data_IF_630272244974
#
_entry.id   IF_630272244974
#
_cell.length_a   1.000
_cell.length_b   1.000
_cell.length_c   1.000
_cell.angle_alpha   90.00
_cell.angle_beta   90.00
_cell.angle_gamma   90.00
#
_symmetry.space_group_name_H-M   'P 1'
#
loop_
_entity.id
_entity.type
_entity.pdbx_description
1 polymer ?
#
# COMPACT_ATOMS: atom_id res chain seq x y z
N UNK A 1 -5.78 64.90 -10.87
CA UNK A 1 -6.60 64.37 -11.58
C UNK A 1 -6.47 63.95 -13.03
N UNK A 2 -6.15 63.03 -13.56
CA UNK A 2 -7.45 61.73 -13.71
C UNK A 2 -6.32 60.47 -13.93
N UNK A 3 -7.08 59.05 -13.28
CA UNK A 3 -7.37 57.88 -13.77
C UNK A 3 -7.40 57.31 -15.05
N UNK A 4 -6.66 56.78 -15.29
CA UNK A 4 -6.92 56.06 -16.19
C UNK A 4 -6.07 54.43 -16.14
N UNK A 5 -6.60 53.87 -14.91
CA UNK A 5 -7.43 52.60 -16.16
C UNK A 5 -6.35 51.49 -16.29
N UNK A 6 -6.09 50.38 -15.42
CA UNK A 6 -5.71 49.10 -15.07
C UNK A 6 -6.55 48.41 -16.25
N UNK A 7 -5.38 48.14 -17.54
CA UNK A 7 -5.74 46.90 -18.49
C UNK A 7 -5.84 46.04 -17.89
N UNK A 8 -6.69 44.88 -17.44
CA UNK A 8 -6.65 43.88 -17.27
C UNK A 8 -6.46 43.09 -18.38
N UNK A 9 -6.05 42.25 -18.60
CA UNK A 9 -5.79 41.19 -19.65
C UNK A 9 -6.58 40.18 -19.40
N UNK A 10 -8.34 40.68 -19.71
CA UNK A 10 -8.85 39.69 -20.00
C UNK A 10 -8.77 38.59 -20.43
N UNK A 11 -9.04 37.28 -20.45
CA UNK A 11 -8.32 36.31 -20.78
C UNK A 11 -9.79 35.85 -22.25
N UNK A 12 -9.00 35.94 -23.47
CA UNK A 12 -10.48 35.79 -24.44
C UNK A 12 -11.34 34.44 -24.65
N UNK A 13 -11.96 34.53 -24.88
CA UNK A 13 -13.15 33.10 -24.92
C UNK A 13 -12.33 31.88 -25.44
N UNK A 14 -11.55 32.06 -27.17
CA UNK A 14 -10.92 31.21 -27.43
C UNK A 14 -9.50 30.80 -26.17
N UNK A 15 -9.08 31.38 -25.79
CA UNK A 15 -7.89 31.10 -24.74
C UNK A 15 -8.20 30.15 -23.65
N UNK A 16 -9.75 30.36 -23.08
CA UNK A 16 -10.63 29.95 -21.76
C UNK A 16 -10.86 28.58 -22.10
N UNK A 17 -11.16 28.49 -23.47
CA UNK A 17 -11.95 27.28 -24.02
C UNK A 17 -10.91 26.36 -23.97
N UNK A 18 -9.46 26.66 -24.89
CA UNK A 18 -8.16 25.81 -24.92
C UNK A 18 -7.72 25.75 -23.63
N UNK A 19 -7.63 26.38 -22.41
CA UNK A 19 -6.80 26.43 -21.34
C UNK A 19 -8.16 24.82 -20.85
N UNK A 20 -9.03 24.75 -20.91
CA UNK A 20 -10.06 24.16 -20.15
C UNK A 20 -10.10 23.19 -20.66
N UNK A 21 -10.33 22.67 -21.98
CA UNK A 21 -9.51 21.36 -23.02
C UNK A 21 -8.43 21.13 -22.22
N UNK A 22 -7.57 21.57 -21.85
CA UNK A 22 -6.23 20.99 -21.97
C UNK A 22 -5.95 20.36 -20.43
N UNK A 23 -6.96 21.59 -19.16
CA UNK A 23 -6.96 20.99 -18.04
C UNK A 23 -7.75 19.87 -18.16
N UNK A 24 -8.44 19.44 -18.73
CA UNK A 24 -9.36 18.33 -19.03
C UNK A 24 -8.47 16.96 -19.31
N UNK A 25 -7.84 17.38 -20.39
CA UNK A 25 -7.08 16.12 -21.28
C UNK A 25 -5.93 15.83 -19.83
N UNK A 26 -5.43 16.69 -19.74
CA UNK A 26 -4.04 16.48 -18.74
C UNK A 26 -4.70 15.85 -17.10
N UNK A 27 -5.61 16.57 -16.70
CA UNK A 27 -6.83 15.64 -15.67
C UNK A 27 -6.72 13.59 -16.05
N UNK A 28 -7.04 13.70 -17.14
CA UNK A 28 -7.95 12.20 -17.86
C UNK A 28 -6.79 11.68 -18.13
N UNK A 29 -5.62 12.02 -19.17
CA UNK A 29 -4.69 11.21 -19.36
C UNK A 29 -3.19 11.16 -18.74
N UNK A 30 -3.32 12.05 -17.29
CA UNK A 30 -1.94 11.54 -16.68
C UNK A 30 -2.45 11.58 -15.19
N UNK A 31 -2.98 12.84 -14.87
CA UNK A 31 -3.64 12.43 -12.82
C UNK A 31 -4.12 11.38 -12.95
N UNK A 32 -4.67 10.91 -13.35
CA UNK A 32 -5.80 9.60 -12.95
C UNK A 32 -5.34 8.46 -13.13
N UNK A 33 -4.61 8.28 -14.09
CA UNK A 33 -3.67 6.86 -14.28
C UNK A 33 -2.71 7.05 -13.46
N UNK A 34 -1.98 8.28 -13.14
CA UNK A 34 -1.01 8.15 -12.22
C UNK A 34 -1.35 8.28 -10.61
N UNK A 35 -2.37 8.28 -10.38
CA UNK A 35 -3.28 8.00 -8.90
C UNK A 35 -3.65 6.98 -9.10
N UNK A 36 -4.05 6.19 -9.68
CA UNK A 36 -4.29 4.61 -9.39
C UNK A 36 -3.60 4.17 -9.66
N UNK A 37 -2.16 4.21 -10.78
CA UNK A 37 -0.87 3.66 -10.47
C UNK A 37 -0.53 3.71 -9.09
N UNK A 38 -0.44 4.92 -8.74
CA UNK A 38 0.30 4.96 -6.61
C UNK A 38 -0.46 4.16 -6.01
N UNK A 39 -1.88 4.20 -6.17
CA UNK A 39 -2.67 3.30 -5.26
C UNK A 39 -2.38 1.38 -5.21
N UNK A 40 -2.54 1.55 -6.67
CA UNK A 40 -2.29 -0.09 -6.79
C UNK A 40 -0.40 -0.11 -6.02
N UNK A 41 0.34 0.58 -5.79
CA UNK A 41 1.44 0.26 -5.49
C UNK A 41 1.68 0.31 -3.97
N UNK A 42 0.57 1.27 -3.54
CA UNK A 42 0.48 1.01 -2.38
C UNK A 42 -0.43 -0.05 -1.55
N UNK A 43 -1.16 -0.19 -2.19
CA UNK A 43 -2.30 -1.81 -2.00
C UNK A 43 -1.19 -3.09 -1.91
N UNK A 44 -0.15 -2.63 -2.47
CA UNK A 44 0.96 -4.74 -2.85
C UNK A 44 1.57 -4.23 -1.48
N UNK A 45 2.17 -3.18 -1.50
CA UNK A 45 2.60 -2.58 -0.09
C UNK A 45 2.20 -3.01 1.07
N UNK A 46 0.80 -2.79 0.87
CA UNK A 46 -0.33 -3.12 2.54
C UNK A 46 -0.05 -4.45 2.25
N UNK A 47 -0.54 -5.25 1.11
CA UNK A 47 -0.33 -6.52 1.11
C UNK A 47 0.85 -7.24 1.40
N UNK A 48 1.77 -7.09 1.27
CA UNK A 48 3.63 -7.70 1.54
C UNK A 48 3.17 -7.61 3.21
N UNK A 49 2.72 -6.43 3.06
CA UNK A 49 3.50 -5.98 5.20
C UNK A 49 2.24 -7.22 6.03
N UNK A 50 0.83 -7.36 5.32
CA UNK A 50 0.03 -8.16 5.96
C UNK A 50 0.78 -9.68 6.01
N UNK A 51 1.45 -9.76 5.05
CA UNK A 51 1.90 -11.44 4.16
C UNK A 51 2.76 -11.80 5.25
N UNK A 52 3.66 -10.80 5.71
CA UNK A 52 4.81 -10.77 6.54
C UNK A 52 4.39 -10.59 8.01
N UNK A 53 3.02 -10.00 8.47
CA UNK A 53 2.56 -10.24 9.57
C UNK A 53 2.29 -11.14 9.97
N UNK A 54 1.48 -12.06 9.01
CA UNK A 54 0.99 -13.57 9.31
C UNK A 54 2.18 -14.23 9.28
N UNK A 55 2.95 -14.49 8.34
CA UNK A 55 4.43 -15.47 8.39
C UNK A 55 4.78 -15.30 10.10
N UNK A 56 5.23 -13.43 10.55
CA UNK A 56 5.58 -13.51 12.05
C UNK A 56 4.79 -14.11 12.94
N UNK A 57 3.53 -14.21 13.07
CA UNK A 57 2.72 -15.01 13.93
C UNK A 57 2.98 -16.30 13.78
N UNK A 58 2.49 -16.36 12.63
CA UNK A 58 2.78 -18.14 12.49
C UNK A 58 4.48 -18.78 12.89
N UNK A 59 5.34 -18.18 12.72
CA UNK A 59 6.57 -18.49 13.45
C UNK A 59 6.29 -18.42 14.99
N UNK A 60 5.78 -17.45 15.07
CA UNK A 60 5.83 -17.06 17.18
C UNK A 60 4.65 -18.52 17.30
N UNK A 61 3.90 -18.87 16.34
CA UNK A 61 2.55 -19.52 17.59
C UNK A 61 3.29 -21.53 17.05
N UNK A 62 4.46 -21.18 16.17
CA UNK A 62 5.12 -22.71 16.41
C UNK A 62 6.54 -22.80 17.07
N UNK A 63 6.62 -21.58 17.61
CA UNK A 63 7.86 -21.57 18.69
C UNK A 63 7.63 -22.51 19.86
N UNK A 64 8.54 -23.45 20.41
CA UNK A 64 8.18 -24.11 21.77
C UNK A 64 8.26 -23.47 22.82
N UNK A 65 9.41 -22.54 22.77
CA UNK A 65 9.93 -21.89 24.13
C UNK A 65 8.70 -20.93 24.37
N UNK A 66 7.73 -20.23 23.82
CA UNK A 66 6.64 -19.99 23.91
C UNK A 66 5.44 -20.11 24.10
N UNK A 67 4.99 -21.97 23.21
CA UNK A 67 4.40 -22.28 23.58
C UNK A 67 3.90 -22.76 25.00
N UNK A 68 5.16 -22.67 26.13
CA UNK A 68 5.22 -23.42 27.51
C UNK A 68 4.21 -21.63 28.65
N UNK A 69 4.25 -20.96 27.72
CA UNK A 69 3.58 -19.65 29.45
C UNK A 69 2.01 -19.04 29.19
N UNK A 70 1.62 -20.19 28.37
CA UNK A 70 -0.02 -20.12 28.55
C UNK A 70 -0.35 -21.71 29.41
N UNK A 71 -0.67 -20.72 30.87
CA UNK A 71 -1.48 -22.00 31.38
C UNK A 71 -2.72 -22.30 31.09
N UNK A 72 -2.70 -23.44 30.20
CA UNK A 72 -3.49 -24.55 29.93
C UNK A 72 -3.80 -25.27 31.14
N UNK A 73 -4.60 -24.68 32.03
CA UNK A 73 -5.17 -25.44 33.36
C UNK A 73 -5.55 -26.74 32.83
N UNK A 74 -4.74 -28.22 32.77
CA UNK A 74 -5.73 -29.30 32.87
C UNK A 74 -4.91 -30.19 31.61
N UNK A 75 -3.98 -30.08 31.43
CA UNK A 75 -3.49 -31.16 30.41
C UNK A 75 -1.97 -31.78 31.52
N UNK A 76 -2.05 -33.12 31.80
CA UNK A 76 -1.63 -33.78 32.46
C UNK A 76 -0.13 -33.73 32.05
N UNK A 77 0.47 -34.01 32.81
CA UNK A 77 2.68 -34.83 32.35
C UNK A 77 1.79 -35.96 31.22
N UNK A 78 2.48 -35.62 30.78
CA UNK A 78 2.91 -37.10 29.11
C UNK A 78 4.03 -36.30 28.45
N UNK A 79 5.19 -36.89 29.01
CA UNK A 79 6.31 -37.44 28.19
C UNK A 79 7.44 -37.04 26.97
N UNK A 80 8.62 -36.72 27.12
CA UNK A 80 9.37 -36.37 26.14
C UNK A 80 9.52 -36.97 25.18
N UNK A 81 8.34 -36.70 24.71
CA UNK A 81 8.13 -37.29 23.47
C UNK A 81 7.87 -36.11 21.91
N UNK A 82 8.79 -36.20 20.89
CA UNK A 82 8.16 -35.64 19.43
C UNK A 82 7.02 -35.06 19.59
N UNK A 83 6.79 -33.59 20.00
CA UNK A 83 5.59 -33.17 19.42
C UNK A 83 5.39 -32.92 17.99
N UNK A 84 4.89 -33.94 16.74
CA UNK A 84 4.36 -34.50 15.92
C UNK A 84 3.53 -33.49 15.53
N UNK A 85 3.28 -32.17 14.87
CA UNK A 85 2.08 -31.37 14.75
C UNK A 85 2.16 -31.99 13.26
N UNK A 86 0.75 -32.46 13.13
CA UNK A 86 -0.18 -32.36 11.89
C UNK A 86 0.49 -31.31 11.11
N UNK A 87 0.81 -31.07 9.62
CA UNK A 87 0.22 -29.91 8.94
C UNK A 87 -0.45 -30.12 7.80
N UNK A 88 -1.22 -29.60 6.76
CA UNK A 88 -2.19 -29.59 5.68
C UNK A 88 -0.78 -28.73 5.21
N UNK A 89 -0.49 -29.31 3.72
CA UNK A 89 0.53 -28.77 2.97
C UNK A 89 0.00 -28.37 1.40
N UNK A 90 -0.42 -27.46 1.04
CA UNK A 90 -0.67 -27.71 -0.60
C UNK A 90 0.40 -27.91 -1.77
N UNK A 91 0.52 -28.74 -1.74
CA UNK A 91 1.59 -29.46 -2.95
C UNK A 91 1.16 -29.12 -4.84
N UNK A 92 0.09 -28.01 -4.94
CA UNK A 92 0.00 -27.63 -6.34
C UNK A 92 -1.49 -28.03 -6.98
N UNK A 93 -1.55 -27.03 -7.67
CA UNK A 93 -2.93 -27.46 -7.81
C UNK A 93 -4.42 -27.73 -7.35
N UNK A 94 -4.48 -27.80 -5.75
CA UNK A 94 -5.32 -27.37 -4.88
C UNK A 94 -5.57 -28.50 -4.42
N UNK A 95 -4.59 -29.41 -4.67
CA UNK A 95 -3.79 -30.91 -3.80
C UNK A 95 -3.26 -30.60 -2.54
N UNK A 96 -4.45 -30.64 -1.33
CA UNK A 96 -3.71 -30.77 0.11
C UNK A 96 -3.09 -32.29 0.44
N UNK A 97 -2.17 -32.10 0.98
CA UNK A 97 -1.39 -33.26 1.51
C UNK A 97 -1.38 -32.86 2.81
N UNK A 98 -1.44 -34.23 4.09
CA UNK A 98 -1.40 -34.24 5.41
C UNK A 98 0.14 -34.47 5.44
N UNK A 99 0.61 -33.50 6.42
CA UNK A 99 2.43 -34.11 6.63
C UNK A 99 2.93 -33.76 7.87
N UNK A 100 3.45 -34.01 8.29
CA UNK A 100 4.17 -33.89 10.02
C UNK A 100 5.38 -32.89 9.53
N UNK A 101 4.91 -32.18 10.93
CA UNK A 101 5.86 -30.77 11.05
C UNK A 101 7.09 -31.17 11.69
N UNK A 102 7.95 -30.80 11.36
CA UNK A 102 9.57 -31.26 12.35
C UNK A 102 9.79 -30.13 12.55
N UNK A 103 9.42 -29.81 13.76
CA UNK A 103 9.44 -28.82 14.55
C UNK A 103 11.06 -28.65 15.12
N UNK A 104 11.94 -29.67 15.14
CA UNK A 104 13.30 -29.80 15.29
C UNK A 104 14.57 -28.89 14.34
N UNK A 105 13.56 -28.30 13.10
CA UNK A 105 14.63 -28.05 11.76
C UNK A 105 14.09 -26.29 11.83
N UNK A 106 15.15 -25.76 12.19
CA UNK A 106 15.15 -24.16 11.75
C UNK A 106 14.59 -23.97 10.15
N UNK A 107 14.14 -22.99 10.09
CA UNK A 107 12.95 -22.44 8.81
C UNK A 107 13.82 -21.86 8.18
N UNK A 108 13.28 -22.24 6.59
CA UNK A 108 14.42 -21.55 5.07
C UNK A 108 14.26 -20.61 5.18
N UNK A 109 14.53 -19.33 5.32
CA UNK A 109 14.03 -17.99 5.08
C UNK A 109 14.67 -16.92 3.54
N UNK A 110 14.01 -16.85 2.31
CA UNK A 110 14.05 -16.38 1.42
C UNK A 110 14.83 -15.16 1.49
N UNK A 111 16.01 -14.88 1.09
CA UNK A 111 16.92 -13.66 1.67
C UNK A 111 16.44 -12.60 -0.04
N UNK A 112 16.09 -12.72 -0.70
CA UNK A 112 15.68 -11.34 -1.56
C UNK A 112 16.63 -11.55 -2.78
N UNK A 113 17.87 -12.29 -2.99
CA UNK A 113 19.01 -12.17 -3.58
C UNK A 113 18.76 -13.48 -5.22
N UNK A 114 18.02 -13.42 -5.36
CA UNK A 114 17.93 -14.02 -6.97
C UNK A 114 17.72 -15.63 -6.61
N UNK A 115 17.39 -15.68 -5.62
CA UNK A 115 16.62 -17.27 -5.07
C UNK A 115 17.62 -17.92 -4.09
N UNK A 116 18.07 -17.33 -3.34
CA UNK A 116 19.07 -17.21 -2.37
C UNK A 116 18.04 -17.87 -0.71
N UNK A 117 18.10 -19.03 -0.16
CA UNK A 117 17.43 -19.29 1.17
C UNK A 117 18.92 -19.29 2.39
N UNK A 118 18.44 -18.75 3.34
CA UNK A 118 19.28 -19.56 4.53
C UNK A 118 18.31 -19.73 5.51
N UNK A 119 18.99 -21.22 5.97
CA UNK A 119 18.55 -22.08 7.37
C UNK A 119 19.07 -20.78 8.83
N UNK A 120 17.96 -19.96 9.03
CA UNK A 120 17.45 -19.42 10.03
C UNK A 120 17.21 -20.09 11.21
N UNK A 121 17.59 -19.67 12.91
CA UNK A 121 17.07 -19.84 13.99
C UNK A 121 15.70 -18.96 13.58
N UNK A 122 14.39 -19.79 14.34
CA UNK A 122 13.81 -19.14 14.91
C UNK A 122 13.29 -17.88 15.33
N UNK A 123 14.50 -17.74 16.14
CA UNK A 123 14.72 -16.24 16.55
C UNK A 123 15.61 -15.27 16.01
N UNK A 124 16.10 -15.70 15.14
CA UNK A 124 16.57 -15.05 13.93
C UNK A 124 15.67 -14.51 12.52
N UNK A 125 15.06 -15.49 12.02
CA UNK A 125 13.88 -15.52 11.09
C UNK A 125 13.22 -14.43 12.01
N UNK A 126 12.54 -14.33 13.16
CA UNK A 126 12.13 -13.54 13.57
C UNK A 126 12.45 -11.70 13.60
N UNK A 127 14.37 -11.72 13.69
CA UNK A 127 14.29 -10.68 13.49
C UNK A 127 14.32 -10.16 12.17
N UNK A 128 15.00 -11.03 11.41
CA UNK A 128 14.67 -10.64 9.97
C UNK A 128 13.31 -9.93 9.71
N UNK A 129 12.64 -10.66 9.94
CA UNK A 129 10.77 -10.19 9.57
C UNK A 129 10.97 -8.49 9.80
N UNK A 130 11.09 -8.64 11.35
CA UNK A 130 10.67 -7.46 12.07
C UNK A 130 11.50 -6.46 11.25
N UNK A 131 12.91 -6.70 10.85
CA UNK A 131 13.79 -5.49 9.91
C UNK A 131 12.69 -4.97 8.84
N UNK A 132 12.50 -6.53 8.10
CA UNK A 132 11.44 -6.15 6.91
C UNK A 132 10.61 -5.53 7.02
N UNK A 133 9.54 -5.81 7.91
CA UNK A 133 8.27 -4.66 8.00
C UNK A 133 8.93 -3.47 8.36
N UNK A 134 9.95 -2.92 9.15
CA UNK A 134 10.33 -1.63 9.35
C UNK A 134 10.77 -0.92 8.11
N UNK A 135 10.99 -1.79 7.14
CA UNK A 135 11.95 -1.50 5.74
C UNK A 135 10.19 -0.87 5.05
N UNK A 136 9.12 -1.96 5.35
CA UNK A 136 7.88 -1.72 4.42
C UNK A 136 6.98 -0.69 4.47
N UNK A 137 7.49 -0.34 6.27
CA UNK A 137 6.30 0.52 6.65
C UNK A 137 6.89 2.00 6.41
N UNK A 138 8.01 2.05 6.39
CA UNK A 138 9.07 3.30 5.70
C UNK A 138 8.34 3.63 3.77
N UNK A 139 8.24 2.42 3.72
CA UNK A 139 7.94 2.53 1.92
C UNK A 139 6.31 2.98 2.00
N UNK A 140 5.60 2.02 3.14
CA UNK A 140 4.25 2.84 2.91
C UNK A 140 3.78 4.13 2.97
N UNK A 141 4.70 4.65 4.04
CA UNK A 141 4.53 6.20 4.58
C UNK A 141 4.88 6.72 3.15
N UNK A 142 5.87 6.82 2.59
CA UNK A 142 6.41 7.40 1.16
C UNK A 142 5.30 6.92 0.38
N UNK A 143 5.13 5.87 0.08
CA UNK A 143 3.50 5.72 -0.68
C UNK A 143 2.35 6.45 -0.60
N UNK A 144 2.02 6.30 0.89
CA UNK A 144 1.22 7.34 0.87
C UNK A 144 1.28 8.49 0.97
N UNK A 145 2.00 9.28 1.16
CA UNK A 145 2.28 10.91 0.88
C UNK A 145 2.70 10.99 -0.60
N UNK A 146 3.10 10.05 -1.70
CA UNK A 146 2.65 10.49 -2.92
C UNK A 146 1.29 9.97 -3.20
N UNK A 147 0.49 9.28 -2.58
CA UNK A 147 -1.09 8.98 -3.38
C UNK A 147 -1.49 10.47 -2.51
N UNK A 148 -1.62 10.93 -1.56
CA UNK A 148 -2.24 12.28 -0.78
C UNK A 148 -1.59 13.67 -2.09
N UNK A 149 -0.20 13.48 -2.35
CA UNK A 149 0.29 14.53 -3.28
C UNK A 149 -0.20 14.84 -4.68
N UNK A 150 -0.51 13.32 -5.12
CA UNK A 150 -1.45 13.03 -6.54
C UNK A 150 -2.84 13.36 -6.66
N UNK A 151 -3.74 13.05 -4.97
CA UNK A 151 -5.24 13.22 -5.05
C UNK A 151 -5.23 14.92 -4.91
N UNK A 152 -4.18 15.57 -4.01
CA UNK A 152 -4.23 17.19 -4.00
C UNK A 152 -4.17 17.75 -5.33
N UNK A 153 -3.40 17.03 -6.67
CA UNK A 153 -3.31 17.83 -7.65
C UNK A 153 -4.31 17.37 -8.74
N UNK A 154 -5.17 16.73 -8.20
CA UNK A 154 -6.44 15.87 -8.77
C UNK A 154 -7.77 16.83 -8.31
N UNK A 155 -7.50 17.76 -7.18
CA UNK A 155 -8.46 18.36 -6.61
C UNK A 155 -8.17 19.48 -7.22
N UNK A 156 -6.62 19.96 -7.27
CA UNK A 156 -6.58 21.35 -7.75
C UNK A 156 -7.15 21.59 -8.68
N UNK A 157 -6.48 20.55 -9.87
CA UNK A 157 -6.75 20.75 -11.42
C UNK A 157 -8.74 20.82 -11.13
N UNK A 158 -9.20 20.04 -10.79
CA UNK A 158 -10.73 19.98 -10.83
C UNK A 158 -10.94 21.16 -10.41
N UNK A 159 -10.75 21.88 -9.51
CA UNK A 159 -11.42 22.93 -9.10
C UNK A 159 -11.00 24.25 -10.47
N UNK A 160 -9.97 24.52 -10.39
CA UNK A 160 -9.33 25.19 -11.59
C UNK A 160 -9.81 25.02 -12.67
N UNK A 161 -10.44 23.60 -13.27
CA UNK A 161 -11.76 23.13 -14.24
C UNK A 161 -12.96 24.36 -14.10
N UNK A 162 -13.49 24.02 -12.66
CA UNK A 162 -14.87 24.16 -12.41
C UNK A 162 -15.23 26.07 -12.44
N UNK A 163 -13.26 26.35 -11.84
CA UNK A 163 -13.67 27.98 -12.30
C UNK A 163 -13.31 28.50 -13.87
N UNK A 164 -12.64 27.81 -14.27
CA UNK A 164 -12.47 27.96 -15.85
C UNK A 164 -13.86 27.81 -16.56
N UNK A 165 -14.41 26.69 -16.35
CA UNK A 165 -15.84 26.55 -16.85
C UNK A 165 -16.80 27.66 -16.49
N UNK A 166 -17.04 27.59 -15.09
CA UNK A 166 -17.69 29.16 -14.62
C UNK A 166 -17.26 30.21 -15.39
N UNK A 167 -16.13 30.64 -15.55
CA UNK A 167 -16.29 32.14 -16.69
C UNK A 167 -16.31 31.46 -17.96
N UNK A 168 -16.26 30.60 -18.38
CA UNK A 168 -16.54 30.12 -19.83
C UNK A 168 -18.08 30.42 -20.58
N UNK A 169 -19.15 29.95 -19.14
CA UNK A 169 -20.39 29.76 -18.86
C UNK A 169 -20.70 31.24 -18.70
N UNK A 170 -19.85 31.81 -17.48
CA UNK A 170 -20.41 33.03 -17.06
C UNK A 170 -19.92 34.32 -17.79
N UNK A 171 -19.30 34.69 -18.50
CA UNK A 171 -18.88 36.00 -19.32
C UNK A 171 -20.50 36.59 -20.06
N UNK A 172 -21.78 36.01 -19.44
CA UNK A 172 -22.92 37.04 -19.82
C UNK A 172 -23.29 37.49 -18.22
N UNK A 173 -22.26 38.01 -17.34
CA UNK A 173 -23.22 39.15 -16.25
C UNK A 173 -22.80 40.32 -16.83
N UNK A 174 -24.18 40.59 -18.16
CA UNK A 174 -24.33 41.79 -18.17
C UNK A 174 -25.41 42.58 -18.36
N UNK A 175 -25.70 43.47 -17.39
CA UNK A 175 -27.21 44.17 -16.78
C UNK A 175 -28.38 43.72 -17.05
N UNK A 176 -29.24 42.92 -15.92
CA UNK A 176 -30.67 43.19 -16.07
C UNK A 176 -30.94 44.63 -14.62
N UNK A 177 -30.65 45.64 -14.95
CA UNK A 177 -30.94 46.25 -14.43
C UNK A 177 -32.08 47.48 -15.32
#
# INVERSE_FOLDING_TARGET
MSRTATDADEATPSETSAALLRSRTFLTTRLLPDLDGAQTRLDAILAEIAAYQDLRNTLRSLDPDLAQTTPQKGAEEKSKGKVEKKAIAEVGQGILVQTNLQMEKDPLVSLGLGGFYAQLSNRQARAFITKRLEILDRKKDLAFDKVAQIEAHVHLTSTSISQLDNLFRGGSIVDDL
#
